data_IF_643843678115
#
_entry.id   IF_643843678115
#
_cell.length_a   1.000
_cell.length_b   1.000
_cell.length_c   1.000
_cell.angle_alpha   90.00
_cell.angle_beta   90.00
_cell.angle_gamma   90.00
#
_symmetry.space_group_name_H-M   'P 1'
#
loop_
_entity.id
_entity.type
_entity.pdbx_description
1 polymer ?
#
# COMPACT_ATOMS: atom_id res chain seq x y z
N UNK A 1 18.36 34.43 25.77
CA UNK A 1 17.26 35.00 24.54
C UNK A 1 18.04 34.33 23.45
N UNK A 2 17.54 32.83 22.53
CA UNK A 2 16.59 31.98 23.48
C UNK A 2 17.83 30.81 22.90
N UNK A 3 18.06 30.03 24.72
CA UNK A 3 18.59 28.45 24.42
C UNK A 3 17.74 27.54 23.72
N UNK A 4 18.35 26.85 22.61
CA UNK A 4 17.39 25.54 21.65
C UNK A 4 18.67 24.42 22.19
N UNK A 5 18.57 24.04 23.61
CA UNK A 5 19.17 23.19 24.31
C UNK A 5 18.15 22.22 24.08
N UNK A 6 17.77 21.45 23.52
CA UNK A 6 16.40 20.31 24.25
C UNK A 6 16.39 19.47 22.29
N UNK A 7 17.47 19.16 21.75
CA UNK A 7 17.54 17.65 21.01
C UNK A 7 16.69 16.50 21.74
N UNK A 8 15.17 16.34 21.49
CA UNK A 8 14.44 15.40 21.86
C UNK A 8 15.07 14.17 21.79
N UNK A 9 15.69 13.66 22.48
CA UNK A 9 16.05 12.11 22.70
C UNK A 9 14.69 11.47 22.60
N UNK A 10 14.57 10.42 21.19
CA UNK A 10 13.11 10.29 20.83
C UNK A 10 13.72 9.89 19.21
N UNK A 11 15.12 9.19 19.22
CA UNK A 11 15.50 8.26 18.65
C UNK A 11 14.57 6.76 18.88
N UNK A 12 13.24 6.95 18.67
CA UNK A 12 12.75 5.55 18.09
C UNK A 12 13.26 5.18 16.90
N UNK A 13 14.39 4.52 17.09
CA UNK A 13 15.14 3.65 16.09
C UNK A 13 13.73 3.14 15.52
N UNK A 14 13.57 3.57 14.29
CA UNK A 14 12.64 3.41 12.88
C UNK A 14 13.78 2.14 12.64
N UNK A 15 13.40 0.72 13.07
CA UNK A 15 13.61 -0.21 12.79
C UNK A 15 12.93 -0.59 11.44
N UNK A 16 13.64 0.28 10.41
CA UNK A 16 13.66 0.33 8.89
C UNK A 16 13.11 -0.78 8.35
N UNK A 17 13.84 -2.06 8.54
CA UNK A 17 13.67 -3.02 7.99
C UNK A 17 12.38 -3.89 7.30
N UNK A 18 11.06 -3.55 7.48
CA UNK A 18 9.76 -4.08 7.61
C UNK A 18 9.34 -2.90 6.90
N UNK A 19 9.06 -1.46 6.48
CA UNK A 19 8.46 -0.30 6.02
C UNK A 19 8.01 -0.68 4.45
N UNK A 20 8.58 -1.31 3.83
CA UNK A 20 8.67 -1.75 2.24
C UNK A 20 7.55 -2.55 1.46
N UNK A 21 6.72 -3.24 2.18
CA UNK A 21 5.70 -4.28 1.93
C UNK A 21 4.42 -3.89 1.86
N UNK A 22 4.44 -3.04 2.80
CA UNK A 22 2.62 -2.51 3.06
C UNK A 22 2.17 -1.95 1.79
N UNK A 23 3.09 -1.54 1.05
CA UNK A 23 2.65 -0.32 -0.38
C UNK A 23 1.91 -1.28 -1.05
N UNK A 24 2.17 -2.66 -0.87
CA UNK A 24 2.19 -3.60 -1.99
C UNK A 24 0.45 -4.34 -1.48
N UNK A 25 -0.10 -3.99 -0.72
CA UNK A 25 -1.22 -4.57 0.11
C UNK A 25 -2.04 -3.74 -0.33
N UNK A 26 -3.17 -4.31 -0.38
CA UNK A 26 -4.90 -3.69 -0.82
C UNK A 26 -5.28 -3.21 1.17
N UNK A 27 -5.31 -2.13 1.29
CA UNK A 27 -6.47 -1.60 2.77
C UNK A 27 -7.52 -2.09 2.48
N UNK A 28 -8.17 -2.30 1.49
CA UNK A 28 -9.95 -3.12 1.60
C UNK A 28 -9.95 -4.46 1.84
N UNK A 29 -8.81 -5.35 0.62
CA UNK A 29 -9.01 -6.93 0.47
C UNK A 29 -7.92 -7.60 1.29
N UNK A 30 -6.71 -6.74 2.12
CA UNK A 30 -5.91 -7.26 2.68
C UNK A 30 -4.95 -7.90 2.03
N UNK A 31 -5.26 -7.94 0.44
CA UNK A 31 -4.48 -8.64 -0.43
C UNK A 31 -3.51 -8.38 -1.18
N UNK A 32 -1.93 -8.95 -2.04
CA UNK A 32 -1.65 -8.17 -2.67
C UNK A 32 -2.30 -7.59 -3.73
N UNK A 33 -1.64 -6.25 -3.84
CA UNK A 33 -2.47 -5.81 -5.09
C UNK A 33 -2.20 -6.21 -6.76
N UNK A 34 -3.05 -6.58 -7.21
CA UNK A 34 -2.71 -7.10 -9.18
C UNK A 34 -2.64 -5.51 -10.31
N UNK A 35 -3.81 -5.11 -9.50
CA UNK A 35 -3.88 -3.72 -10.17
C UNK A 35 -3.78 -2.80 -9.68
N UNK A 36 -2.74 -1.68 -9.48
CA UNK A 36 -2.59 -1.16 -8.15
C UNK A 36 -3.08 0.71 -8.98
N UNK A 37 -3.78 1.11 -8.01
CA UNK A 37 -4.59 2.26 -8.66
C UNK A 37 -4.57 3.37 -7.67
N UNK A 38 -4.28 4.08 -7.80
CA UNK A 38 -4.32 5.79 -7.00
C UNK A 38 -5.39 6.18 -7.31
N UNK A 39 -5.94 6.42 -5.95
CA UNK A 39 -7.27 7.78 -5.39
C UNK A 39 -6.69 9.12 -5.98
N UNK A 40 -7.33 9.97 -6.36
CA UNK A 40 -6.76 11.45 -5.85
C UNK A 40 -6.66 11.98 -4.50
N UNK A 41 -6.45 10.95 -3.50
CA UNK A 41 -6.39 11.64 -2.35
C UNK A 41 -5.01 10.71 -1.98
N UNK A 42 -4.10 10.20 -2.94
CA UNK A 42 -3.01 9.77 -2.56
C UNK A 42 -3.15 8.31 -2.05
N UNK A 43 -3.98 7.39 -1.53
CA UNK A 43 -4.00 6.22 -1.23
C UNK A 43 -4.08 5.13 -2.31
N UNK A 44 -3.59 3.90 -2.50
CA UNK A 44 -3.43 3.18 -3.41
C UNK A 44 -4.52 2.10 -3.00
N UNK A 45 -4.87 1.70 -4.02
CA UNK A 45 -5.84 0.40 -3.98
C UNK A 45 -5.72 -0.88 -5.10
N UNK A 46 -6.67 -1.77 -4.67
CA UNK A 46 -6.41 -2.88 -6.14
C UNK A 46 -7.26 -2.42 -6.54
N UNK A 47 -7.28 -2.46 -8.02
CA UNK A 47 -8.70 -2.05 -8.68
C UNK A 47 -10.05 -2.73 -8.98
N UNK A 48 -9.98 -3.87 -8.69
CA UNK A 48 -11.16 -4.88 -8.44
C UNK A 48 -12.17 -4.17 -6.98
N UNK A 49 -10.97 -4.32 -5.83
CA UNK A 49 -11.80 -4.16 -4.51
C UNK A 49 -11.87 -2.65 -4.31
N UNK A 50 -11.81 -1.81 -4.99
CA UNK A 50 -11.97 -0.19 -4.84
C UNK A 50 -13.37 -0.02 -5.81
N UNK A 51 -13.31 -0.63 -7.16
CA UNK A 51 -14.64 -0.48 -8.36
C UNK A 51 -15.69 -1.29 -7.26
N UNK A 52 -15.34 -2.05 -6.69
CA UNK A 52 -16.86 -2.60 -5.78
C UNK A 52 -16.76 -1.81 -4.59
N UNK A 53 -15.93 -1.10 -3.83
CA UNK A 53 -16.74 -0.26 -2.40
C UNK A 53 -17.16 1.27 -3.28
N UNK A 54 -16.68 1.59 -4.69
CA UNK A 54 -17.33 2.66 -4.90
C UNK A 54 -18.71 2.44 -5.57
N UNK A 55 -19.30 1.30 -5.90
CA UNK A 55 -20.13 0.97 -6.34
C UNK A 55 -21.24 0.65 -5.09
N UNK A 56 -20.65 0.39 -3.98
CA UNK A 56 -21.58 0.64 -2.61
C UNK A 56 -21.89 1.76 -2.30
N UNK A 57 -20.59 2.50 -1.90
CA UNK A 57 -20.57 3.37 -1.08
C UNK A 57 -19.93 4.92 -1.21
N UNK A 58 -19.42 4.78 -3.06
CA UNK A 58 -18.84 6.24 -3.64
C UNK A 58 -18.16 6.90 -3.47
N UNK A 59 -17.51 6.78 -2.09
CA UNK A 59 -16.76 7.26 -0.94
C UNK A 59 -15.19 6.47 -0.80
N UNK A 60 -14.11 7.50 -0.58
CA UNK A 60 -12.92 6.72 0.17
C UNK A 60 -12.96 6.23 1.68
N UNK A 61 -12.63 4.86 1.74
CA UNK A 61 -12.01 3.89 2.73
C UNK A 61 -11.56 4.56 3.61
N UNK A 62 -10.61 5.49 3.25
CA UNK A 62 -9.46 6.30 4.45
C UNK A 62 -10.38 7.67 4.76
N UNK A 63 -10.36 8.56 3.52
CA UNK A 63 -11.22 9.78 3.76
C UNK A 63 -12.12 9.92 3.96
N UNK A 64 -13.73 9.05 3.71
CA UNK A 64 -14.55 8.99 3.61
C UNK A 64 -15.49 10.28 3.23
N UNK A 65 -14.18 10.46 1.76
CA UNK A 65 -14.81 11.76 0.91
C UNK A 65 -15.01 10.99 -0.24
N UNK A 66 -16.10 11.75 -0.98
CA UNK A 66 -16.37 11.07 -2.09
C UNK A 66 -15.80 10.74 -2.95
N UNK A 67 -15.40 9.71 -3.94
CA UNK A 67 -14.72 8.68 -4.68
C UNK A 67 -15.06 8.41 -5.81
N UNK A 68 -14.97 8.49 -7.38
CA UNK A 68 -15.85 8.23 -8.16
C UNK A 68 -14.82 7.23 -9.20
N UNK A 69 -14.41 6.13 -9.42
CA UNK A 69 -14.10 5.28 -10.63
C UNK A 69 -13.37 6.21 -11.44
N UNK A 70 -13.60 7.17 -12.05
CA UNK A 70 -13.35 8.47 -12.93
C UNK A 70 -11.34 8.99 -11.84
N UNK A 71 -11.85 9.02 -11.28
CA UNK A 71 -10.96 9.59 -9.79
C UNK A 71 -9.45 8.78 -9.74
N UNK A 72 -9.99 7.52 -10.47
CA UNK A 72 -8.53 6.64 -10.12
C UNK A 72 -7.94 6.25 -10.88
N UNK A 73 -6.59 6.71 -10.61
CA UNK A 73 -5.72 6.34 -11.98
C UNK A 73 -4.45 5.19 -11.45
N UNK A 74 -4.45 4.52 -12.95
CA UNK A 74 -3.87 2.98 -12.87
C UNK A 74 -1.95 3.96 -12.24
N UNK A 75 -1.15 3.14 -11.55
CA UNK A 75 0.15 2.89 -11.35
C UNK A 75 0.94 1.84 -12.02
N UNK A 76 1.00 1.81 -13.35
CA UNK A 76 1.88 1.10 -13.78
C UNK A 76 3.51 0.31 -13.50
N UNK A 77 4.30 1.40 -12.73
CA UNK A 77 5.77 1.68 -12.19
C UNK A 77 5.23 0.25 -11.12
N UNK A 78 4.46 0.56 -9.92
CA UNK A 78 4.15 -0.12 -8.98
C UNK A 78 3.49 -1.78 -9.08
N UNK A 79 2.61 -2.08 -10.33
CA UNK A 79 2.12 -3.03 -10.73
C UNK A 79 3.30 -3.87 -11.56
N UNK A 80 4.36 -3.43 -11.49
CA UNK A 80 5.77 -4.24 -12.05
C UNK A 80 6.53 -4.29 -10.83
N UNK A 81 6.44 -3.65 -9.69
CA UNK A 81 7.32 -3.64 -8.75
C UNK A 81 6.64 -5.17 -7.86
N UNK A 82 5.76 -4.92 -7.48
CA UNK A 82 4.26 -5.81 -7.09
C UNK A 82 4.24 -7.58 -7.92
N UNK A 83 4.80 -7.39 -9.27
CA UNK A 83 4.78 -8.46 -10.03
C UNK A 83 6.08 -9.22 -9.73
N UNK A 84 7.31 -8.15 -9.56
CA UNK A 84 8.51 -8.95 -9.20
C UNK A 84 8.66 -9.54 -7.75
N UNK A 85 7.85 -8.41 -6.99
CA UNK A 85 7.91 -9.60 -5.24
C UNK A 85 7.14 -10.86 -5.95
N UNK A 86 5.70 -10.87 -6.18
CA UNK A 86 4.98 -11.86 -6.48
C UNK A 86 6.09 -12.98 -7.14
N UNK A 87 6.69 -12.84 -7.86
CA UNK A 87 7.65 -13.86 -8.33
C UNK A 87 9.14 -14.35 -7.16
N UNK A 88 9.66 -13.49 -6.70
CA UNK A 88 10.69 -13.72 -5.79
C UNK A 88 9.78 -14.34 -4.43
N UNK A 89 8.49 -14.12 -4.10
CA UNK A 89 7.73 -14.83 -2.96
C UNK A 89 7.73 -16.60 -3.53
N UNK A 90 7.26 -16.59 -4.76
CA UNK A 90 6.83 -17.94 -5.15
C UNK A 90 8.27 -19.01 -5.55
N UNK A 91 9.44 -17.98 -6.00
CA UNK A 91 11.01 -18.94 -5.86
C UNK A 91 10.84 -19.18 -4.35
N UNK A 92 11.07 -18.22 -3.22
CA UNK A 92 10.98 -18.41 -1.55
C UNK A 92 10.14 -19.67 -1.30
N UNK A 93 8.99 -19.82 -1.76
CA UNK A 93 7.85 -21.27 -1.08
C UNK A 93 8.55 -22.68 -1.58
N UNK A 94 9.28 -22.44 -2.73
CA UNK A 94 9.62 -24.01 -3.05
C UNK A 94 10.92 -24.77 -2.08
N UNK A 95 11.64 -24.02 -0.99
CA UNK A 95 12.61 -24.20 -0.35
C UNK A 95 11.79 -24.81 1.28
N UNK A 96 10.68 -24.41 1.72
CA UNK A 96 9.90 -24.67 2.37
C UNK A 96 9.31 -26.15 2.80
N UNK A 97 9.86 -27.23 1.79
CA UNK A 97 9.04 -28.49 1.81
C UNK A 97 9.61 -29.41 1.93
N UNK A 98 11.10 -29.69 2.51
CA UNK A 98 11.80 -30.81 3.10
C UNK A 98 12.54 -30.49 4.65
N UNK A 99 11.29 -31.03 5.45
CA UNK A 99 12.01 -32.24 6.25
C UNK A 99 10.64 -32.91 7.03
#
# INVERSE_FOLDING_TARGET
MYSFDETPSGENQCHWSNFEVWSFFCPISNQLIEEPVISKYGHIYEKKSIMEWIKRKSACPITYKSLKNEDLIPIYSLKQDIQEYKQRLQSQKTTQGQK
#
